data_IF_515247370062
#
_entry.id   IF_515247370062
#
_cell.length_a   1.000
_cell.length_b   1.000
_cell.length_c   1.000
_cell.angle_alpha   90.00
_cell.angle_beta   90.00
_cell.angle_gamma   90.00
#
_symmetry.space_group_name_H-M   'P 1'
#
loop_
_entity.id
_entity.type
_entity.pdbx_description
1 polymer ?
#
# COMPACT_ATOMS: atom_id res chain seq x y z
N UNK A 1 -4.54 20.26 -11.83
CA UNK A 1 -4.37 19.03 -11.12
C UNK A 1 -3.12 17.80 -11.69
N UNK A 2 -2.09 17.79 -11.19
CA UNK A 2 -0.99 17.07 -11.80
C UNK A 2 -0.90 15.76 -11.40
N UNK A 3 -0.46 14.97 -11.81
CA UNK A 3 -0.36 13.48 -11.22
C UNK A 3 1.06 13.46 -11.59
N UNK A 4 2.20 12.34 -10.89
CA UNK A 4 2.97 11.72 -10.82
C UNK A 4 2.89 10.28 -10.83
N UNK A 5 2.89 9.72 -11.49
CA UNK A 5 2.30 8.11 -12.12
C UNK A 5 3.62 7.19 -12.37
N UNK A 6 3.78 6.29 -11.90
CA UNK A 6 4.92 4.94 -12.21
C UNK A 6 4.29 4.59 -13.53
N UNK A 7 4.39 5.21 -14.65
CA UNK A 7 3.52 4.29 -16.06
C UNK A 7 4.51 3.45 -16.44
N UNK A 8 5.94 3.61 -16.40
CA UNK A 8 6.95 2.86 -16.68
C UNK A 8 7.53 1.68 -15.75
N UNK A 9 8.68 1.08 -16.08
CA UNK A 9 9.51 0.14 -15.09
C UNK A 9 8.89 -0.26 -14.35
N UNK A 10 10.28 -0.53 -12.66
CA UNK A 10 9.25 -1.54 -12.15
C UNK A 10 8.00 -1.43 -11.07
N UNK A 11 7.59 -0.34 -11.27
CA UNK A 11 6.29 0.12 -10.32
C UNK A 11 5.46 0.31 -11.21
N UNK A 12 5.06 0.26 -12.59
CA UNK A 12 4.31 -0.01 -13.99
C UNK A 12 2.95 -1.03 -13.47
N UNK A 13 2.92 -1.74 -12.69
CA UNK A 13 1.46 -2.65 -12.27
C UNK A 13 0.92 -1.62 -11.13
N UNK A 14 1.64 -0.56 -10.17
CA UNK A 14 0.76 0.37 -9.24
C UNK A 14 0.56 1.49 -10.00
N UNK A 15 0.79 1.77 -11.35
CA UNK A 15 0.48 2.81 -12.07
C UNK A 15 -0.75 2.75 -13.04
N UNK A 16 -0.88 1.15 -13.35
CA UNK A 16 -2.21 0.74 -14.23
C UNK A 16 -3.15 1.23 -13.63
N UNK A 17 -3.70 0.79 -12.44
CA UNK A 17 -5.21 0.99 -11.62
C UNK A 17 -5.15 2.96 -11.46
N UNK A 18 -3.93 3.45 -11.12
CA UNK A 18 -4.29 5.04 -11.11
C UNK A 18 -4.51 5.56 -12.62
N UNK A 19 -4.02 4.79 -13.59
CA UNK A 19 -4.30 5.34 -14.98
C UNK A 19 -5.85 4.96 -15.15
N UNK A 20 -6.03 3.82 -14.63
CA UNK A 20 -7.66 3.75 -15.22
C UNK A 20 -8.20 4.66 -14.05
N UNK A 21 -8.21 4.73 -13.38
CA UNK A 21 -9.15 5.27 -12.21
C UNK A 21 -9.27 7.14 -12.77
N UNK A 22 -8.15 7.55 -13.38
CA UNK A 22 -8.11 8.92 -13.88
C UNK A 22 -8.83 9.10 -15.62
N UNK A 23 -8.46 7.91 -16.24
CA UNK A 23 -9.95 7.66 -17.63
C UNK A 23 -11.20 7.52 -17.16
N UNK A 24 -11.49 6.69 -15.97
CA UNK A 24 -12.80 6.74 -15.82
C UNK A 24 -13.83 7.93 -15.12
N UNK A 25 -12.46 8.40 -14.30
CA UNK A 25 -13.17 9.86 -13.78
C UNK A 25 -13.16 11.08 -14.13
N UNK A 26 -12.77 11.03 -15.26
CA UNK A 26 -12.04 12.07 -16.16
C UNK A 26 -13.39 13.18 -16.04
N UNK A 27 -14.90 12.62 -17.04
CA UNK A 27 -16.25 13.22 -17.15
C UNK A 27 -15.70 13.92 -15.70
N UNK A 28 -16.20 13.57 -14.87
CA UNK A 28 -16.23 14.28 -12.92
C UNK A 28 -15.09 15.31 -12.89
N UNK A 29 -14.34 15.30 -13.23
CA UNK A 29 -12.66 15.82 -13.15
C UNK A 29 -12.72 17.42 -14.02
N UNK A 30 -13.12 17.16 -14.59
CA UNK A 30 -13.28 18.35 -15.69
C UNK A 30 -13.85 19.64 -15.14
N UNK A 31 -14.39 19.77 -14.11
CA UNK A 31 -14.95 20.95 -13.77
C UNK A 31 -15.15 20.58 -11.81
N UNK A 32 -15.09 21.76 -11.41
CA UNK A 32 -15.18 21.94 -9.88
C UNK A 32 -15.99 23.13 -9.56
N UNK A 33 -16.68 22.80 -8.47
CA UNK A 33 -18.01 24.26 -7.63
C UNK A 33 -17.48 24.54 -6.57
N UNK A 34 -16.99 25.50 -6.65
CA UNK A 34 -16.56 25.76 -5.13
C UNK A 34 -17.13 27.62 -5.35
N UNK A 35 -17.20 27.58 -3.85
CA UNK A 35 -18.53 29.25 -3.66
C UNK A 35 -19.55 29.94 -4.62
N UNK A 36 -20.07 28.71 -5.40
CA UNK A 36 -20.94 28.99 -6.54
C UNK A 36 -20.23 29.15 -7.56
N UNK A 37 -18.82 29.62 -7.29
CA UNK A 37 -18.10 29.56 -8.91
C UNK A 37 -17.89 28.23 -9.48
N UNK A 38 -17.67 28.03 -10.73
CA UNK A 38 -17.54 27.00 -11.69
C UNK A 38 -15.67 26.97 -12.24
N UNK A 39 -14.93 26.06 -11.97
CA UNK A 39 -13.22 25.93 -12.61
C UNK A 39 -13.03 24.93 -13.17
N UNK A 40 -12.92 25.55 -14.31
CA UNK A 40 -12.49 24.15 -14.94
C UNK A 40 -10.64 22.97 -14.42
N UNK A 41 -11.15 22.46 -14.67
CA UNK A 41 -10.14 21.27 -14.26
C UNK A 41 -9.30 20.85 -15.12
N UNK A 42 -7.76 20.87 -15.35
CA UNK A 42 -7.06 20.22 -16.52
C UNK A 42 -6.30 19.34 -15.26
N UNK A 43 -5.93 18.07 -16.10
CA UNK A 43 -5.44 16.98 -15.36
C UNK A 43 -4.18 17.02 -16.07
N UNK A 44 -2.73 17.00 -15.64
CA UNK A 44 -1.51 16.79 -16.49
C UNK A 44 -0.81 15.40 -15.78
N UNK A 45 -0.52 14.62 -16.44
CA UNK A 45 0.26 13.35 -15.46
C UNK A 45 1.72 13.39 -16.43
N UNK A 46 2.53 12.72 -15.26
CA UNK A 46 3.83 12.57 -16.17
C UNK A 46 4.52 11.32 -15.55
N UNK A 47 5.32 10.46 -16.00
CA UNK A 47 5.81 9.72 -15.47
C UNK A 47 6.51 9.47 -14.78
N UNK A 48 6.94 9.32 -13.71
CA UNK A 48 8.21 8.84 -12.43
C UNK A 48 9.32 7.76 -12.98
N UNK A 49 8.68 6.97 -14.27
CA UNK A 49 9.89 6.09 -14.77
C UNK A 49 10.00 5.05 -13.90
N UNK A 50 9.75 4.94 -12.33
CA UNK A 50 9.94 4.57 -11.05
C UNK A 50 11.76 5.05 -10.95
N UNK A 51 11.71 5.84 -11.01
CA UNK A 51 13.21 6.83 -10.46
C UNK A 51 12.71 7.88 -9.86
N UNK A 52 13.53 7.95 -8.89
CA UNK A 52 13.42 9.15 -8.03
C UNK A 52 14.22 10.50 -8.76
N UNK A 53 14.76 10.31 -9.59
CA UNK A 53 15.66 11.79 -10.28
C UNK A 53 14.46 12.39 -10.78
N UNK A 54 13.52 10.81 -12.32
CA UNK A 54 12.62 11.65 -12.83
C UNK A 54 10.92 11.98 -12.29
N UNK A 55 10.94 11.25 -10.87
CA UNK A 55 10.12 11.70 -10.25
C UNK A 55 10.24 13.46 -9.64
N UNK A 56 11.52 13.60 -9.32
CA UNK A 56 11.41 15.19 -8.87
C UNK A 56 11.52 15.86 -10.09
N UNK A 57 11.94 15.69 -11.17
CA UNK A 57 11.35 16.45 -12.50
C UNK A 57 10.31 16.49 -12.97
N UNK A 58 9.21 15.38 -13.01
CA UNK A 58 8.04 15.31 -13.08
C UNK A 58 7.56 16.79 -12.09
N UNK A 59 7.79 16.43 -11.02
CA UNK A 59 7.09 17.24 -9.60
C UNK A 59 7.07 18.68 -10.52
N UNK A 60 8.59 19.20 -10.54
CA UNK A 60 9.01 20.52 -11.46
C UNK A 60 8.43 21.08 -12.34
N UNK A 61 8.12 20.29 -13.04
CA UNK A 61 7.09 20.54 -14.64
C UNK A 61 6.19 20.96 -14.27
N UNK A 62 4.86 19.94 -13.17
CA UNK A 62 4.23 20.19 -12.71
C UNK A 62 3.73 21.67 -12.00
N UNK A 63 4.15 21.86 -11.11
CA UNK A 63 4.81 23.03 -10.40
C UNK A 63 4.90 24.10 -11.27
N UNK A 64 6.04 24.39 -12.31
CA UNK A 64 6.09 25.63 -12.85
C UNK A 64 5.29 25.32 -14.19
N UNK A 65 5.80 24.33 -15.27
CA UNK A 65 5.45 24.82 -16.84
C UNK A 65 3.49 24.19 -16.97
N UNK A 66 3.34 23.71 -15.96
CA UNK A 66 1.99 23.16 -16.11
C UNK A 66 1.23 23.89 -15.23
N UNK A 67 1.23 24.54 -14.33
CA UNK A 67 0.84 25.46 -12.94
C UNK A 67 -0.22 24.74 -12.33
N UNK A 68 0.35 23.70 -12.16
CA UNK A 68 -0.58 22.92 -11.20
C UNK A 68 -0.86 23.37 -9.58
N UNK A 69 -2.20 23.29 -8.87
CA UNK A 69 -2.81 23.70 -7.76
C UNK A 69 -2.73 22.58 -6.98
N UNK A 70 -2.21 21.41 -7.40
CA UNK A 70 -2.34 20.48 -6.67
C UNK A 70 -2.05 18.93 -6.83
N UNK A 71 -1.27 17.83 -6.16
CA UNK A 71 -0.25 16.56 -7.35
C UNK A 71 -1.15 16.03 -6.26
N UNK A 72 -1.24 14.38 -7.24
CA UNK A 72 -1.63 13.14 -7.06
C UNK A 72 -0.09 12.73 -7.04
N UNK A 73 -0.13 11.43 -6.37
CA UNK A 73 1.06 10.14 -6.47
C UNK A 73 0.92 8.97 -5.81
N UNK A 74 1.04 7.77 -6.23
CA UNK A 74 1.62 6.50 -5.59
C UNK A 74 2.13 6.00 -6.24
N UNK A 75 3.09 5.50 -5.27
CA UNK A 75 4.89 4.91 -5.43
C UNK A 75 5.30 4.42 -4.40
N UNK A 76 6.14 3.55 -4.77
CA UNK A 76 6.95 2.67 -3.48
C UNK A 76 7.58 3.74 -2.91
N UNK A 77 8.49 2.90 -1.97
CA UNK A 77 9.64 3.86 -0.45
C UNK A 77 10.22 4.53 -1.24
N UNK A 78 10.71 4.08 -2.74
CA UNK A 78 12.40 5.18 -2.70
C UNK A 78 12.02 6.23 -3.56
N UNK A 79 10.38 6.31 -4.27
CA UNK A 79 10.16 7.03 -5.19
C UNK A 79 9.63 8.29 -4.35
N UNK A 80 8.15 7.74 -4.01
CA UNK A 80 7.19 8.70 -2.99
C UNK A 80 8.16 10.00 -2.31
N UNK A 81 9.37 9.28 -1.60
CA UNK A 81 9.89 10.53 -1.00
C UNK A 81 10.31 11.94 -1.69
N UNK A 82 10.66 10.96 -2.50
CA UNK A 82 11.57 11.96 -3.52
C UNK A 82 10.41 12.97 -4.81
N UNK A 83 8.95 12.71 -4.53
CA UNK A 83 7.75 13.06 -4.95
C UNK A 83 7.71 14.20 -4.23
N UNK A 84 7.35 14.11 -3.15
CA UNK A 84 6.64 14.94 -1.48
C UNK A 84 7.75 15.79 -1.15
N UNK A 85 8.99 15.22 -1.30
CA UNK A 85 9.86 16.17 -1.34
C UNK A 85 10.15 17.41 -2.72
N UNK A 86 9.96 17.35 -3.67
CA UNK A 86 9.91 18.04 -4.39
C UNK A 86 8.64 18.83 -4.24
N UNK A 87 7.57 18.49 -3.98
CA UNK A 87 6.48 19.47 -3.55
C UNK A 87 6.53 20.14 -2.39
N UNK A 88 7.13 19.64 -1.68
CA UNK A 88 7.72 20.94 -0.22
C UNK A 88 8.71 21.62 -0.36
N UNK A 89 9.58 21.65 -1.30
CA UNK A 89 10.72 22.30 -2.45
C UNK A 89 10.02 23.35 -3.27
N UNK A 90 8.73 23.00 -3.75
CA UNK A 90 8.19 23.58 -4.92
C UNK A 90 6.51 24.69 -4.19
N UNK A 91 6.66 23.94 -3.06
CA UNK A 91 5.56 24.47 -2.70
C UNK A 91 3.76 24.35 -3.49
N UNK A 92 3.76 23.27 -3.30
CA UNK A 92 2.62 22.57 -4.00
C UNK A 92 1.99 21.51 -3.03
N UNK A 93 0.71 22.00 -2.53
CA UNK A 93 0.06 20.67 -1.90
C UNK A 93 0.33 19.05 -2.69
N UNK A 94 0.64 18.10 -2.20
CA UNK A 94 0.23 16.90 -2.44
C UNK A 94 -0.61 15.91 -1.77
N UNK A 95 -1.08 15.14 -1.81
CA UNK A 95 -1.67 13.77 -2.02
C UNK A 95 -0.98 12.67 -1.91
N UNK A 96 -0.43 11.44 -0.99
CA UNK A 96 -0.11 10.74 -1.25
C UNK A 96 -0.16 9.43 -0.68
N UNK A 97 -0.65 8.34 -1.06
CA UNK A 97 -0.64 6.52 -0.98
C UNK A 97 0.39 5.60 -1.49
N UNK A 98 -0.15 4.32 -0.24
CA UNK A 98 0.41 3.07 -0.84
C UNK A 98 1.68 2.63 0.08
N UNK A 99 2.34 2.88 1.07
CA UNK A 99 2.73 2.48 2.28
C UNK A 99 2.67 3.02 3.29
N UNK A 100 3.56 2.34 4.47
CA UNK A 100 2.81 2.55 6.05
C UNK A 100 3.51 4.40 6.07
N UNK A 101 2.56 4.49 7.25
CA UNK A 101 2.33 5.76 7.52
C UNK A 101 4.17 6.06 7.97
N UNK A 102 4.71 5.08 8.93
CA UNK A 102 6.08 5.44 9.65
C UNK A 102 7.18 5.63 8.34
N UNK A 103 6.61 4.59 7.72
CA UNK A 103 8.04 4.10 6.58
C UNK A 103 7.76 5.75 5.92
N UNK A 104 6.33 6.31 5.24
CA UNK A 104 6.38 7.71 4.97
C UNK A 104 7.40 8.68 5.70
N UNK A 105 7.31 9.25 6.38
CA UNK A 105 8.22 10.54 7.51
C UNK A 105 9.20 9.93 7.68
N UNK A 106 9.71 8.29 8.14
CA UNK A 106 11.16 8.29 8.49
C UNK A 106 12.17 8.05 6.83
N UNK A 107 11.57 7.71 6.12
CA UNK A 107 11.94 8.17 4.65
C UNK A 107 12.55 9.72 3.94
N UNK A 108 11.53 10.67 4.68
CA UNK A 108 11.83 11.65 4.17
C UNK A 108 12.67 12.60 5.27
N UNK A 109 13.61 11.77 6.45
CA UNK A 109 14.58 12.28 7.87
C UNK A 109 13.71 13.10 8.67
N UNK A 110 12.07 12.51 8.76
CA UNK A 110 11.29 13.34 9.81
C UNK A 110 11.20 12.09 10.98
N UNK A 111 10.66 12.49 12.25
CA UNK A 111 10.37 12.13 13.03
C UNK A 111 8.79 12.14 13.13
N UNK A 112 7.90 11.06 13.92
CA UNK A 112 6.41 11.55 14.53
C UNK A 112 5.79 12.39 15.16
N UNK A 113 5.15 13.42 14.75
CA UNK A 113 4.86 14.41 15.14
C UNK A 113 5.44 15.95 13.82
N UNK A 114 6.22 15.27 13.60
CA UNK A 114 6.93 16.90 12.34
C UNK A 114 5.84 17.05 11.55
N UNK A 115 5.56 18.01 11.40
CA UNK A 115 4.21 18.68 10.22
C UNK A 115 5.14 19.44 9.05
N UNK A 116 4.81 18.29 7.96
CA UNK A 116 4.88 18.88 6.56
C UNK A 116 3.93 20.19 6.12
N UNK A 117 4.39 21.29 5.55
CA UNK A 117 3.35 22.37 4.95
C UNK A 117 2.40 21.66 3.85
N UNK A 118 2.92 21.19 2.94
CA UNK A 118 2.56 21.51 1.74
C UNK A 118 1.81 19.61 1.19
N UNK A 119 2.42 18.41 2.04
CA UNK A 119 2.15 16.86 1.76
C UNK A 119 1.63 16.62 2.67
N UNK A 120 0.49 15.81 2.07
CA UNK A 120 -0.38 14.77 2.87
C UNK A 120 -0.13 13.27 2.57
N UNK A 121 -0.05 12.41 3.03
CA UNK A 121 -0.79 11.38 2.79
C UNK A 121 -1.58 10.25 3.56
N UNK A 122 -2.50 8.96 3.25
CA UNK A 122 -2.79 8.38 3.64
C UNK A 122 -2.44 6.88 3.45
N UNK A 123 -2.44 6.16 4.47
CA UNK A 123 -2.39 4.76 5.08
C UNK A 123 -2.85 4.08 6.27
N UNK A 124 -2.08 3.00 6.35
CA UNK A 124 -1.95 2.25 7.02
C UNK A 124 -0.42 2.27 8.27
N UNK A 125 -0.75 1.87 9.21
CA UNK A 125 0.52 2.08 10.26
C UNK A 125 1.62 0.50 9.75
N UNK A 126 2.40 0.52 10.49
CA UNK A 126 3.08 -0.81 10.92
C UNK A 126 2.96 -1.63 11.94
N UNK A 127 2.16 -0.89 12.46
CA UNK A 127 1.45 -1.46 13.90
C UNK A 127 0.57 -2.09 13.47
N UNK A 128 -0.69 -1.54 12.60
CA UNK A 128 -1.66 -1.90 12.50
C UNK A 128 -1.49 -3.35 11.16
N UNK A 129 -0.46 -3.41 10.58
CA UNK A 129 0.30 -4.59 9.37
C UNK A 129 0.24 -5.62 11.20
N UNK A 130 1.16 -5.65 11.86
CA UNK A 130 1.78 -5.95 13.06
C UNK A 130 0.58 -7.01 13.87
N UNK A 131 -0.66 -5.90 14.05
CA UNK A 131 -2.09 -6.28 14.82
C UNK A 131 -2.63 -7.17 13.78
N UNK A 132 -2.57 -6.89 12.18
CA UNK A 132 -3.77 -7.65 11.38
C UNK A 132 -3.06 -9.22 11.30
N UNK A 133 -1.33 -9.09 11.63
CA UNK A 133 -0.58 -10.61 11.17
C UNK A 133 -0.48 -11.44 12.67
N UNK A 134 -0.64 -10.81 13.77
CA UNK A 134 -1.05 -11.34 14.88
C UNK A 134 -2.33 -12.04 15.02
N UNK A 135 -3.37 -11.37 14.59
CA UNK A 135 -4.39 -11.88 14.77
C UNK A 135 -4.68 -13.14 13.55
N UNK A 136 -3.92 -12.98 12.56
CA UNK A 136 -3.66 -14.52 11.86
C UNK A 136 -3.06 -15.73 12.24
N UNK A 137 -2.15 -15.26 12.87
CA UNK A 137 -0.81 -16.24 13.35
C UNK A 137 -1.29 -17.01 14.57
N UNK A 138 -2.46 -16.08 15.83
CA UNK A 138 -3.14 -16.98 16.77
C UNK A 138 -4.53 -17.33 16.35
N UNK A 139 -4.26 -17.39 15.15
CA UNK A 139 -5.67 -18.76 14.97
C UNK A 139 -5.30 -19.97 14.42
N UNK A 140 -3.67 -20.07 14.34
CA UNK A 140 -2.71 -21.44 13.76
C UNK A 140 -2.09 -21.60 14.67
N UNK A 141 -1.52 -20.72 15.94
CA UNK A 141 -0.78 -20.86 17.13
C UNK A 141 -0.76 -20.00 18.10
N UNK A 142 -1.55 -20.31 19.32
CA UNK A 142 -1.83 -19.23 20.17
C UNK A 142 -0.40 -18.61 20.76
N UNK A 143 0.89 -18.96 21.05
CA UNK A 143 1.44 -18.56 21.48
C UNK A 143 2.97 -18.97 20.82
N UNK A 144 3.53 -18.70 19.68
CA UNK A 144 4.81 -19.16 19.28
C UNK A 144 6.13 -17.92 18.81
N UNK A 145 7.16 -18.75 18.21
CA UNK A 145 8.41 -17.96 17.81
C UNK A 145 8.00 -17.90 16.03
N UNK A 146 7.81 -16.59 15.72
CA UNK A 146 7.82 -15.80 14.70
C UNK A 146 9.32 -15.70 13.82
N UNK A 147 9.60 -16.20 12.60
CA UNK A 147 10.73 -16.29 11.77
C UNK A 147 10.69 -14.89 10.98
N UNK A 148 11.74 -13.99 10.86
CA UNK A 148 11.43 -12.77 9.98
C UNK A 148 12.43 -12.80 9.64
N UNK A 149 11.67 -12.96 7.96
CA UNK A 149 11.92 -12.70 6.70
C UNK A 149 12.27 -11.50 6.17
N UNK A 150 13.85 -11.03 6.99
CA UNK A 150 13.42 -9.11 6.32
C UNK A 150 14.75 -8.92 5.53
N UNK A 151 14.35 -8.30 4.45
CA UNK A 151 16.13 -7.60 3.64
C UNK A 151 15.84 -6.26 4.33
N UNK A 152 17.64 -6.29 3.79
CA UNK A 152 18.42 -5.16 4.21
C UNK A 152 18.00 -3.32 4.01
N UNK A 153 16.59 -3.33 3.20
CA UNK A 153 16.33 -2.06 2.54
C UNK A 153 15.41 -1.50 3.72
N UNK A 154 15.06 -0.28 3.05
CA UNK A 154 14.33 0.69 4.32
C UNK A 154 13.48 -0.10 5.03
N UNK A 155 12.30 -0.70 4.43
CA UNK A 155 11.26 -1.65 4.93
C UNK A 155 12.05 -2.86 5.66
N UNK A 156 13.07 -3.73 5.18
CA UNK A 156 13.21 -4.46 6.50
C UNK A 156 14.30 -4.14 7.66
N UNK A 157 14.32 -2.59 7.48
CA UNK A 157 15.31 -1.60 8.88
C UNK A 157 14.00 -1.34 10.21
N UNK A 158 12.88 -1.01 8.68
CA UNK A 158 12.03 -0.45 9.49
C UNK A 158 10.79 -1.65 10.61
N UNK A 159 10.89 -2.46 9.79
CA UNK A 159 10.17 -3.74 10.75
C UNK A 159 11.29 -4.43 11.31
N UNK A 160 12.32 -3.99 11.51
CA UNK A 160 13.42 -4.41 12.76
C UNK A 160 13.18 -3.15 14.37
N UNK A 161 12.91 -1.92 13.61
CA UNK A 161 12.75 -0.84 14.43
C UNK A 161 11.96 -0.83 16.10
N UNK A 162 12.68 -0.64 16.86
CA UNK A 162 12.05 -1.57 18.26
C UNK A 162 10.68 -1.05 18.57
N UNK A 163 10.89 0.44 18.67
CA UNK A 163 9.85 1.58 18.41
C UNK A 163 8.57 1.72 17.53
N UNK A 164 8.86 1.11 16.34
CA UNK A 164 7.42 1.58 15.43
C UNK A 164 7.31 0.52 14.49
N UNK A 165 8.61 -0.69 14.53
CA UNK A 165 8.34 -1.92 14.17
C UNK A 165 7.59 -2.74 14.25
N UNK A 166 7.67 -4.00 14.07
CA UNK A 166 6.79 -5.15 14.96
C UNK A 166 6.63 -5.67 16.07
N UNK A 167 7.67 -5.38 16.77
CA UNK A 167 8.03 -5.62 17.65
C UNK A 167 7.06 -5.21 19.20
N UNK A 168 6.75 -3.75 19.32
CA UNK A 168 6.30 -3.43 20.26
C UNK A 168 4.30 -4.26 20.07
N UNK A 169 3.99 -4.66 19.67
CA UNK A 169 2.55 -5.08 18.91
C UNK A 169 2.71 -6.24 19.08
N UNK A 170 3.95 -7.22 18.81
CA UNK A 170 4.02 -8.69 18.53
C UNK A 170 4.01 -9.21 20.39
N UNK A 171 5.04 -8.44 20.92
CA UNK A 171 5.59 -8.93 22.26
C UNK A 171 4.59 -8.41 23.16
N UNK A 172 3.36 -7.49 22.89
CA UNK A 172 1.88 -7.42 23.74
C UNK A 172 1.48 -8.36 23.76
N UNK A 173 1.30 -9.49 22.38
CA UNK A 173 0.30 -10.49 22.16
C UNK A 173 1.11 -11.72 22.30
N UNK A 174 1.99 -12.17 22.67
CA UNK A 174 3.11 -13.06 23.52
C UNK A 174 3.94 -13.82 22.13
N UNK A 175 4.13 -13.30 21.23
CA UNK A 175 4.73 -13.80 20.49
C UNK A 175 6.25 -12.87 19.97
N UNK A 176 7.23 -14.34 19.95
CA UNK A 176 8.58 -14.03 19.81
C UNK A 176 9.20 -13.79 18.23
N UNK A 177 9.27 -12.57 18.29
CA UNK A 177 9.66 -12.59 16.95
C UNK A 177 11.59 -12.61 16.80
N UNK A 178 11.78 -13.91 15.88
CA UNK A 178 13.20 -14.51 15.22
C UNK A 178 13.67 -13.67 14.47
N UNK A 179 14.50 -12.52 14.07
CA UNK A 179 15.45 -12.45 13.07
C UNK A 179 16.01 -13.43 12.47
N UNK A 180 15.54 -13.99 11.40
CA UNK A 180 16.75 -14.79 10.44
C UNK A 180 17.94 -14.34 10.00
N UNK A 181 17.85 -13.10 9.83
CA UNK A 181 19.36 -12.45 9.43
C UNK A 181 18.80 -11.72 7.67
N UNK A 182 19.46 -10.67 8.03
CA UNK A 182 18.95 -9.69 6.53
C UNK A 182 19.97 -10.69 5.47
N UNK A 183 18.58 -9.83 4.23
CA UNK A 183 19.10 -10.61 2.81
C UNK A 183 19.15 -9.01 2.40
N UNK A 184 20.07 -9.33 1.11
CA UNK A 184 20.00 -8.52 -0.41
C UNK A 184 18.71 -8.71 -0.98
N UNK A 185 18.09 -8.08 -1.76
CA UNK A 185 17.42 -8.00 -2.69
C UNK A 185 17.84 -7.72 -4.30
N UNK A 186 17.96 -8.66 -5.10
CA UNK A 186 16.86 -10.00 -5.24
C UNK A 186 18.45 -11.22 -4.22
N UNK A 187 17.34 -12.22 -3.74
CA UNK A 187 18.51 -13.30 -3.32
C UNK A 187 19.04 -14.24 -3.78
N UNK A 188 20.18 -14.56 -3.62
CA UNK A 188 20.97 -15.48 -4.49
C UNK A 188 20.75 -16.88 -3.59
N UNK A 189 19.90 -16.80 -2.16
CA UNK A 189 19.54 -18.33 -1.50
C UNK A 189 19.28 -17.45 -0.50
N UNK A 190 19.00 -18.58 0.86
CA UNK A 190 18.06 -18.01 1.81
C UNK A 190 18.55 -19.82 3.25
N UNK A 191 19.68 -20.21 2.90
CA UNK A 191 20.20 -21.59 3.72
C UNK A 191 20.83 -20.70 5.23
N UNK A 192 21.21 -19.55 5.14
CA UNK A 192 21.42 -19.44 6.73
C UNK A 192 20.11 -18.85 7.36
N UNK A 193 19.33 -18.46 6.69
CA UNK A 193 18.02 -18.06 7.11
C UNK A 193 16.99 -19.36 7.51
N UNK A 194 17.54 -20.17 6.64
CA UNK A 194 16.40 -21.60 6.89
C UNK A 194 17.45 -22.69 7.79
N UNK A 195 18.22 -22.57 8.08
CA UNK A 195 19.13 -22.90 9.52
C UNK A 195 18.72 -22.21 10.50
N UNK A 196 18.56 -20.82 10.78
CA UNK A 196 18.07 -19.97 11.54
C UNK A 196 16.43 -20.34 12.15
N UNK A 197 16.11 -20.56 11.08
CA UNK A 197 14.22 -20.89 11.32
C UNK A 197 14.08 -22.57 12.04
N UNK A 198 15.10 -23.29 11.59
CA UNK A 198 15.61 -24.64 12.27
C UNK A 198 15.92 -24.89 13.70
N UNK A 199 16.58 -23.69 13.91
CA UNK A 199 17.24 -23.55 15.53
C UNK A 199 16.48 -23.33 16.13
N UNK A 200 15.66 -22.00 15.86
CA UNK A 200 14.20 -21.92 16.63
C UNK A 200 12.88 -22.45 16.70
N UNK A 201 13.07 -23.79 16.04
CA UNK A 201 11.52 -24.08 15.66
C UNK A 201 10.63 -23.11 15.32
N UNK A 202 10.69 -22.56 14.73
CA UNK A 202 9.41 -21.23 14.34
C UNK A 202 8.70 -21.91 13.71
N UNK A 203 6.98 -22.16 13.82
CA UNK A 203 6.29 -22.31 12.82
C UNK A 203 5.64 -21.96 12.23
N UNK A 204 6.07 -19.95 12.38
CA UNK A 204 5.20 -19.19 11.66
C UNK A 204 6.36 -18.14 10.96
N UNK A 205 5.89 -17.48 9.31
CA UNK A 205 6.92 -16.72 8.92
C UNK A 205 6.35 -15.30 9.13
N UNK A 206 7.25 -14.11 9.34
CA UNK A 206 6.86 -13.13 8.98
C UNK A 206 7.71 -12.52 8.18
N UNK A 207 7.01 -11.86 6.47
CA UNK A 207 8.04 -11.52 5.37
C UNK A 207 7.57 -10.06 4.99
N UNK A 208 8.37 -9.53 4.50
CA UNK A 208 8.63 -7.91 3.23
C UNK A 208 9.23 -8.34 2.07
N UNK A 209 9.10 -10.22 1.46
CA UNK A 209 10.37 -10.14 0.36
C UNK A 209 9.48 -9.87 -1.22
N UNK A 210 10.27 -10.19 -2.14
CA UNK A 210 9.37 -10.33 -3.36
C UNK A 210 8.68 -11.63 -3.17
N UNK A 211 7.39 -11.43 -4.29
CA UNK A 211 7.20 -13.12 -4.70
C UNK A 211 7.85 -13.92 -5.01
N UNK A 212 9.31 -14.02 -5.50
CA UNK A 212 10.37 -14.79 -6.45
C UNK A 212 10.94 -14.67 -5.33
N UNK A 213 11.44 -13.84 -4.15
CA UNK A 213 12.53 -14.36 -3.44
C UNK A 213 11.42 -14.86 -2.40
N UNK A 214 10.51 -15.22 -2.04
CA UNK A 214 10.00 -15.82 -0.83
C UNK A 214 9.46 -17.39 -1.94
N UNK A 215 9.00 -17.20 -2.89
CA UNK A 215 8.83 -18.48 -3.39
C UNK A 215 10.35 -19.31 -3.65
N UNK A 216 11.75 -18.49 -3.37
CA UNK A 216 12.83 -19.12 -3.11
C UNK A 216 13.15 -19.47 -1.87
N UNK A 217 12.80 -19.02 -0.95
CA UNK A 217 12.91 -19.09 0.54
C UNK A 217 12.04 -20.38 0.71
N UNK A 218 10.32 -20.60 0.13
CA UNK A 218 9.53 -21.45 0.88
C UNK A 218 10.65 -22.60 0.19
N UNK A 219 10.71 -22.59 -1.13
CA UNK A 219 11.46 -24.25 -2.18
C UNK A 219 12.59 -24.04 -0.62
N UNK A 220 13.48 -23.61 -0.34
CA UNK A 220 14.65 -24.13 0.79
C UNK A 220 14.69 -24.62 1.88
N UNK A 221 13.63 -24.04 2.09
CA UNK A 221 12.29 -24.23 3.66
C UNK A 221 11.97 -26.15 3.31
N UNK A 222 10.98 -26.08 2.46
CA UNK A 222 10.91 -27.40 1.95
C UNK A 222 12.11 -28.30 1.87
N UNK A 223 12.75 -28.16 1.02
CA UNK A 223 14.17 -28.79 1.17
C UNK A 223 14.72 -28.98 2.12
N UNK A 224 14.74 -28.26 3.05
CA UNK A 224 15.40 -28.80 4.31
C UNK A 224 14.83 -29.24 4.97
N UNK A 225 12.84 -29.42 4.70
CA UNK A 225 12.16 -30.36 5.62
C UNK A 225 11.03 -29.73 6.57
N UNK A 226 11.54 -28.34 6.41
CA UNK A 226 10.57 -27.19 7.26
C UNK A 226 9.14 -26.82 6.15
N UNK A 227 8.16 -26.91 7.52
CA UNK A 227 7.02 -26.50 6.48
C UNK A 227 6.41 -24.95 7.27
N UNK A 228 6.70 -23.90 7.20
CA UNK A 228 5.48 -22.91 8.56
C UNK A 228 4.66 -22.76 7.82
N UNK A 229 3.77 -22.93 8.80
CA UNK A 229 2.29 -23.40 9.07
C UNK A 229 1.52 -22.31 8.25
N UNK A 230 2.25 -21.09 8.30
CA UNK A 230 1.60 -19.74 7.58
C UNK A 230 2.98 -18.74 7.37
N UNK A 231 2.45 -18.54 6.20
CA UNK A 231 3.90 -17.44 6.01
C UNK A 231 3.11 -15.67 5.75
N UNK A 232 3.26 -14.64 6.78
CA UNK A 232 2.82 -13.04 6.47
C UNK A 232 3.73 -12.88 5.51
N UNK A 233 3.22 -12.00 4.94
CA UNK A 233 4.01 -10.67 3.42
C UNK A 233 3.10 -9.88 3.19
N UNK A 234 4.18 -8.57 3.87
CA UNK A 234 3.57 -7.04 4.05
C UNK A 234 3.70 -6.75 2.28
N UNK A 235 4.15 -6.97 1.22
CA UNK A 235 4.32 -6.16 0.29
C UNK A 235 3.89 -6.03 -1.23
N UNK A 236 3.23 -7.64 -0.58
CA UNK A 236 2.64 -7.80 -1.91
C UNK A 236 1.23 -6.94 -2.66
N UNK A 237 1.48 -5.56 -3.05
CA UNK A 237 0.70 -5.08 -3.74
C UNK A 237 0.27 -5.02 -4.72
N UNK A 238 1.10 -5.50 -5.76
CA UNK A 238 0.89 -5.75 -7.10
C UNK A 238 0.69 -7.35 -7.52
N UNK A 239 0.93 -8.27 -6.61
CA UNK A 239 0.66 -9.62 -6.94
C UNK A 239 -0.96 -10.16 -6.98
N UNK A 240 -1.06 -10.66 -8.07
CA UNK A 240 -0.07 -11.79 -8.90
C UNK A 240 0.19 -11.18 -10.40
N UNK A 241 0.27 -10.01 -10.59
CA UNK A 241 1.19 -9.18 -11.35
C UNK A 241 2.28 -8.76 -11.13
N UNK A 242 3.49 -9.92 -11.10
CA UNK A 242 4.83 -9.46 -11.49
C UNK A 242 5.58 -8.95 -13.29
N UNK A 243 6.17 -8.22 -13.10
CA UNK A 243 6.95 -7.97 -14.10
C UNK A 243 8.05 -8.60 -14.65
N UNK A 244 8.37 -9.63 -13.84
CA UNK A 244 9.93 -10.45 -14.28
C UNK A 244 9.48 -11.36 -15.37
N UNK A 245 9.93 -11.04 -16.41
CA UNK A 245 10.72 -12.44 -17.63
C UNK A 245 10.57 -13.70 -17.03
N UNK A 246 10.14 -14.78 -17.95
CA UNK A 246 9.90 -15.52 -17.11
C UNK A 246 10.56 -16.11 -16.02
N UNK A 247 9.92 -15.83 -14.67
CA UNK A 247 9.96 -16.14 -13.57
C UNK A 247 10.10 -17.88 -13.64
N UNK A 248 10.87 -18.72 -13.08
CA UNK A 248 10.51 -19.92 -12.72
C UNK A 248 8.73 -19.73 -12.17
N UNK A 249 7.83 -20.62 -11.94
CA UNK A 249 6.01 -20.46 -11.75
C UNK A 249 6.30 -20.61 -10.63
N UNK A 250 6.42 -18.92 -10.21
CA UNK A 250 6.24 -18.11 -8.55
C UNK A 250 4.74 -18.30 -8.23
N UNK A 251 4.03 -19.08 -8.97
CA UNK A 251 2.55 -19.22 -8.53
C UNK A 251 2.19 -20.36 -8.05
N UNK A 252 3.01 -21.57 -8.65
CA UNK A 252 2.96 -22.74 -8.40
C UNK A 252 3.52 -22.72 -7.41
N UNK A 253 4.79 -22.40 -7.41
CA UNK A 253 5.87 -22.77 -5.99
C UNK A 253 4.97 -22.11 -4.50
N UNK A 254 4.53 -20.86 -4.67
CA UNK A 254 3.63 -19.70 -3.59
C UNK A 254 2.44 -20.65 -3.55
N UNK A 255 1.96 -21.59 -4.13
CA UNK A 255 0.13 -21.72 -3.98
C UNK A 255 0.55 -22.88 -2.90
N UNK A 256 1.26 -23.45 -2.58
CA UNK A 256 1.24 -24.55 -1.09
C UNK A 256 1.66 -23.98 0.13
N UNK A 257 2.52 -22.45 -0.27
CA UNK A 257 2.78 -21.82 0.66
C UNK A 257 2.17 -20.76 1.59
N UNK A 258 0.47 -21.14 1.41
CA UNK A 258 -0.65 -20.45 2.08
C UNK A 258 -0.10 -18.70 2.58
N UNK A 259 0.49 -17.90 1.57
CA UNK A 259 0.99 -16.76 1.90
C UNK A 259 -0.34 -15.83 2.46
N UNK A 260 -0.47 -15.52 3.16
CA UNK A 260 -1.35 -14.60 4.11
C UNK A 260 -0.39 -12.79 4.14
N UNK A 261 -1.63 -11.75 3.83
CA UNK A 261 -1.33 -10.09 3.64
C UNK A 261 -2.03 -9.61 4.15
N UNK A 262 -1.92 -8.81 4.25
CA UNK A 262 -3.06 -7.13 4.64
C UNK A 262 -4.06 -6.70 3.51
N UNK A 263 -5.06 -6.52 3.78
CA UNK A 263 -6.32 -6.27 2.65
C UNK A 263 -6.86 -4.60 3.24
N UNK A 264 -6.08 -3.55 2.47
CA UNK A 264 -6.65 -2.53 2.59
C UNK A 264 -8.12 -1.98 1.93
N UNK A 265 -8.22 -3.17 0.78
CA UNK A 265 -9.51 -2.76 -0.27
C UNK A 265 -9.56 -3.76 -0.72
N UNK A 266 -11.16 -4.34 -1.06
CA UNK A 266 -11.11 -5.60 -1.92
C UNK A 266 -12.98 -4.99 -2.27
N UNK A 267 -13.49 -5.87 -3.25
CA UNK A 267 -14.80 -5.70 -3.72
C UNK A 267 -15.64 -5.98 -2.82
N UNK A 268 -15.24 -6.55 -1.40
CA UNK A 268 -16.25 -6.71 -0.69
C UNK A 268 -15.98 -5.60 0.42
N UNK A 269 -14.98 -4.47 0.32
CA UNK A 269 -15.36 -3.86 1.37
C UNK A 269 -16.63 -2.84 1.14
N UNK A 270 -17.77 -2.24 2.40
CA UNK A 270 -18.93 -1.83 2.16
C UNK A 270 -18.61 -0.07 2.22
N UNK A 271 -17.76 0.20 1.50
CA UNK A 271 -17.59 1.41 0.93
C UNK A 271 -18.07 1.82 -0.36
N UNK A 272 -18.14 3.21 -0.50
CA UNK A 272 -18.29 3.60 -1.91
C UNK A 272 -17.64 5.48 -2.28
N UNK A 273 -17.79 5.44 -3.32
CA UNK A 273 -17.28 6.75 -3.84
C UNK A 273 -17.94 7.37 -3.45
N UNK A 274 -17.46 8.65 -3.30
CA UNK A 274 -17.66 10.10 -2.55
C UNK A 274 -18.04 11.28 -4.21
N UNK A 275 -17.64 10.49 -5.04
CA UNK A 275 -18.06 11.40 -6.43
C UNK A 275 -19.24 11.01 -7.08
N UNK A 276 -19.37 9.45 -7.15
CA UNK A 276 -20.85 9.19 -7.96
C UNK A 276 -21.65 7.75 -7.53
N UNK A 277 -21.10 7.79 -6.47
CA UNK A 277 -21.85 6.73 -5.60
C UNK A 277 -21.40 4.81 -5.59
N UNK A 278 -20.50 4.60 -6.66
CA UNK A 278 -19.67 3.53 -7.29
C UNK A 278 -19.36 3.07 -6.08
N UNK A 279 -19.83 1.49 -5.50
CA UNK A 279 -19.25 0.65 -4.78
C UNK A 279 -17.96 -0.25 -4.88
N UNK A 280 -17.26 -0.48 -3.98
CA UNK A 280 -16.51 -1.31 -4.38
C UNK A 280 -16.13 -2.61 -5.31
N UNK A 281 -17.63 -2.83 -5.03
CA UNK A 281 -17.96 -4.56 -6.09
C UNK A 281 -17.60 -4.07 -7.36
N UNK A 282 -18.44 -2.71 -7.81
CA UNK A 282 -18.31 -2.04 -9.22
C UNK A 282 -17.74 -1.76 -9.78
N UNK A 283 -16.56 -1.45 -8.80
CA UNK A 283 -15.13 -0.61 -9.51
C UNK A 283 -14.31 -1.96 -10.02
N UNK A 284 -14.32 -2.65 -9.26
CA UNK A 284 -13.47 -4.00 -9.62
C UNK A 284 -13.91 -5.00 -10.88
N UNK A 285 -15.58 -5.25 -10.43
CA UNK A 285 -16.53 -5.33 -12.01
C UNK A 285 -15.69 -4.54 -13.54
N UNK A 286 -15.80 -3.36 -13.16
CA UNK A 286 -15.55 -2.57 -14.23
C UNK A 286 -14.49 -2.49 -14.76
N UNK A 287 -13.57 -2.50 -13.80
CA UNK A 287 -11.79 -2.64 -13.97
C UNK A 287 -11.86 -4.23 -15.15
N UNK A 288 -12.15 -5.36 -14.83
CA UNK A 288 -12.11 -6.25 -14.94
C UNK A 288 -12.67 -6.17 -16.61
N UNK A 289 -13.88 -5.54 -16.67
CA UNK A 289 -14.50 -5.53 -18.06
C UNK A 289 -13.37 -4.66 -19.14
N UNK A 290 -13.06 -3.66 -18.76
CA UNK A 290 -12.51 -2.25 -19.44
C UNK A 290 -11.05 -2.61 -19.43
N UNK A 291 -10.68 -4.01 -18.65
CA UNK A 291 -8.76 -4.29 -19.19
C UNK A 291 -9.29 -5.61 -19.25
N UNK A 292 -9.85 -6.66 -18.74
CA UNK A 292 -9.39 -7.67 -19.20
C UNK A 292 -8.69 -8.20 -17.67
N UNK A 293 -7.87 -8.00 -17.23
CA UNK A 293 -7.21 -7.77 -15.79
C UNK A 293 -7.89 -8.27 -14.69
N UNK A 294 -7.47 -9.27 -13.62
CA UNK A 294 -8.06 -8.86 -12.33
C UNK A 294 -7.68 -7.66 -11.56
N UNK A 295 -8.62 -7.31 -10.68
CA UNK A 295 -8.69 -6.27 -9.91
C UNK A 295 -7.00 -6.46 -8.88
N UNK A 296 -7.02 -5.57 -8.80
CA UNK A 296 -6.08 -5.33 -7.33
C UNK A 296 -6.20 -4.34 -6.21
N UNK A 297 -5.24 -4.30 -5.35
CA UNK A 297 -6.11 -3.21 -4.27
C UNK A 297 -5.66 -2.00 -4.46
N UNK A 298 -4.47 -1.51 -5.19
CA UNK A 298 -3.83 -0.38 -5.47
C UNK A 298 -5.31 0.33 -6.06
N UNK A 299 -6.38 -0.50 -6.84
CA UNK A 299 -7.45 0.36 -7.61
C UNK A 299 -7.82 1.28 -6.50
N UNK A 300 -8.38 0.91 -5.34
CA UNK A 300 -9.02 1.53 -4.24
C UNK A 300 -8.32 2.73 -3.76
N UNK A 301 -7.29 2.66 -3.84
CA UNK A 301 -6.44 3.83 -3.02
C UNK A 301 -6.33 5.33 -4.50
N UNK A 302 -6.37 4.11 -5.65
CA UNK A 302 -6.09 5.40 -6.47
C UNK A 302 -7.73 5.76 -6.82
N UNK A 303 -8.57 5.46 -6.67
CA UNK A 303 -9.94 6.39 -6.93
C UNK A 303 -9.79 7.15 -5.71
N UNK A 304 -9.54 7.01 -3.90
CA UNK A 304 -9.50 7.42 -3.22
C UNK A 304 -8.49 8.74 -3.20
N UNK A 305 -7.92 8.96 -3.95
CA UNK A 305 -6.75 9.78 -3.91
C UNK A 305 -6.96 11.19 -5.02
N UNK A 306 -8.42 10.56 -5.86
CA UNK A 306 -8.88 10.66 -7.14
C UNK A 306 -9.90 11.88 -6.14
N UNK A 307 -10.65 11.00 -5.21
CA UNK A 307 -11.71 11.65 -4.42
C UNK A 307 -11.46 12.79 -3.68
N UNK A 308 -10.06 12.27 -2.68
CA UNK A 308 -9.67 13.70 -2.36
C UNK A 308 -8.86 14.63 -2.84
N UNK A 309 -8.24 14.57 -4.06
CA UNK A 309 -7.83 15.77 -4.56
C UNK A 309 -9.13 16.61 -5.50
N UNK A 310 -10.42 15.93 -5.68
CA UNK A 310 -11.58 16.71 -5.74
C UNK A 310 -11.95 17.51 -5.08
N UNK A 311 -12.44 16.66 -3.56
CA UNK A 311 -12.81 17.34 -2.55
C UNK A 311 -12.54 18.75 -2.01
N UNK A 312 -10.64 18.51 -1.85
CA UNK A 312 -9.82 19.83 -1.66
C UNK A 312 -9.96 20.81 -2.39
N UNK A 313 -10.28 20.65 -3.77
CA UNK A 313 -10.06 21.81 -4.89
C UNK A 313 -11.87 22.30 -4.63
N UNK A 314 -12.55 21.05 -4.06
CA UNK A 314 -14.17 21.72 -3.80
C UNK A 314 -14.30 22.58 -2.21
N UNK A 315 -13.44 22.81 -1.86
CA UNK A 315 -13.77 23.13 -0.07
C UNK A 315 -12.46 24.20 0.11
N UNK A 316 -11.49 24.14 -0.77
CA UNK A 316 -10.67 25.54 -0.25
C UNK A 316 -11.10 26.95 -0.67
N UNK A 317 -10.86 27.40 0.02
CA UNK A 317 -11.17 29.23 -0.11
C UNK A 317 -10.71 29.47 -1.04
N UNK A 318 -10.06 29.10 -2.18
CA UNK A 318 -9.72 29.06 -3.10
C UNK A 318 -9.01 28.00 -3.64
N UNK A 319 -9.17 27.67 -5.04
CA UNK A 319 -8.78 26.69 -5.28
C UNK A 319 -7.64 26.85 -6.22
N UNK A 320 -8.07 27.89 -6.98
CA UNK A 320 -5.94 28.40 -7.73
C UNK A 320 -5.49 28.83 -6.82
N UNK A 321 -5.22 28.95 -5.69
CA UNK A 321 -4.39 29.03 -4.42
C UNK A 321 -3.31 27.82 -3.60
N UNK A 322 -2.51 27.70 -3.85
CA UNK A 322 -1.81 26.44 -3.20
C UNK A 322 -2.08 26.21 -1.79
N UNK A 323 -1.99 27.43 -1.01
CA UNK A 323 -1.89 27.41 0.51
C UNK A 323 -3.47 27.19 0.69
N UNK A 324 -4.45 27.81 0.05
CA UNK A 324 -5.84 27.80 0.51
C UNK A 324 -6.13 25.88 0.19
N UNK A 325 -5.69 25.31 -0.98
CA UNK A 325 -5.72 23.74 -1.24
C UNK A 325 -5.13 23.07 0.23
N UNK A 326 -3.76 23.64 0.50
CA UNK A 326 -3.17 22.82 1.45
C UNK A 326 -3.70 22.73 2.83
N UNK A 327 -4.64 23.83 3.23
CA UNK A 327 -5.58 24.45 4.52
C UNK A 327 -6.60 23.31 4.41
N UNK A 328 -7.11 23.56 2.97
CA UNK A 328 -8.74 22.44 2.61
C UNK A 328 -7.78 20.81 3.15
N UNK A 329 -6.84 20.30 2.60
CA UNK A 329 -6.40 18.70 2.92
C UNK A 329 -6.36 19.01 4.50
N UNK A 330 -5.73 19.60 4.99
CA UNK A 330 -5.39 19.82 6.65
C UNK A 330 -6.57 19.17 7.50
N UNK A 331 -7.48 20.13 7.16
CA UNK A 331 -9.24 20.40 7.62
C UNK A 331 -9.70 18.69 6.97
N UNK A 332 -9.48 18.05 6.21
CA UNK A 332 -10.18 16.86 5.74
C UNK A 332 -10.60 16.01 6.15
N UNK A 333 -12.09 15.94 6.08
CA UNK A 333 -12.82 14.15 6.82
C UNK A 333 -13.53 14.08 5.58
N UNK A 334 -12.96 12.74 4.80
CA UNK A 334 -13.97 12.53 3.96
C UNK A 334 -14.35 10.78 3.80
N UNK A 335 -15.18 10.50 3.51
CA UNK A 335 -15.84 8.90 3.43
C UNK A 335 -15.40 8.65 1.57
N UNK A 336 -14.40 7.91 1.43
CA UNK A 336 -14.04 7.08 0.20
C UNK A 336 -14.11 5.89 -0.41
N UNK A 337 -13.96 5.47 -1.30
CA UNK A 337 -14.22 3.95 -1.74
C UNK A 337 -13.45 2.86 -0.87
N UNK A 338 -12.13 4.01 -0.14
CA UNK A 338 -11.62 2.84 0.71
C UNK A 338 -11.59 3.03 1.81
N UNK A 339 -13.04 3.83 2.40
CA UNK A 339 -12.93 4.03 3.66
C UNK A 339 -13.03 5.71 3.86
N UNK A 340 -13.09 6.02 5.19
CA UNK A 340 -12.79 7.33 5.71
C UNK A 340 -11.31 7.71 5.98
N UNK A 341 -10.73 8.98 5.26
CA UNK A 341 -9.77 9.61 5.48
C UNK A 341 -9.92 11.27 6.59
N UNK A 342 -9.48 10.93 7.39
CA UNK A 342 -9.63 12.35 8.26
C UNK A 342 -7.87 12.58 8.73
N UNK A 343 -7.69 13.44 8.42
CA UNK A 343 -6.34 14.30 8.77
C UNK A 343 -6.83 15.33 10.19
N UNK A 344 -7.20 15.06 10.39
CA UNK A 344 -7.68 15.82 11.39
C UNK A 344 -7.34 14.92 13.11
N UNK A 345 -7.63 14.05 13.10
CA UNK A 345 -7.27 12.97 14.05
C UNK A 345 -6.15 12.07 13.73
N UNK A 346 -5.34 11.46 13.13
CA UNK A 346 -4.30 10.85 12.25
C UNK A 346 -3.58 10.70 13.19
N UNK A 347 -2.46 9.72 13.22
CA UNK A 347 -1.36 9.24 14.54
C UNK A 347 -0.37 10.13 14.62
N UNK A 348 0.12 10.92 13.50
CA UNK A 348 1.04 12.08 13.50
C UNK A 348 0.37 13.54 12.45
N UNK A 349 0.76 14.72 11.96
CA UNK A 349 0.24 15.26 11.67
C UNK A 349 0.33 14.83 10.06
N UNK A 350 -0.50 15.64 9.35
CA UNK A 350 -0.36 15.49 7.43
C UNK A 350 -0.89 13.74 7.37
N UNK A 351 -1.00 12.98 8.35
CA UNK A 351 -1.53 11.47 8.11
C UNK A 351 -2.96 11.60 8.48
N UNK A 352 -3.18 10.44 7.39
CA UNK A 352 -4.76 9.78 7.94
C UNK A 352 -4.79 8.52 7.07
N UNK A 353 -5.42 8.13 8.31
CA UNK A 353 -5.39 6.42 8.35
C UNK A 353 -6.59 5.43 7.81
N UNK A 354 -5.99 4.39 7.20
CA UNK A 354 -6.45 3.11 6.14
C UNK A 354 -6.56 1.92 7.59
N UNK A 355 -8.02 1.22 7.56
CA UNK A 355 -8.23 0.41 8.34
C UNK A 355 -7.62 -0.73 7.59
N UNK A 356 -7.23 -1.59 8.24
CA UNK A 356 -6.78 -3.17 7.42
C UNK A 356 -7.74 -4.25 7.93
N UNK A 357 -7.62 -5.51 7.45
CA UNK A 357 -7.92 -6.52 7.45
C UNK A 357 -7.11 -7.51 7.03
N UNK A 358 -7.39 -8.89 7.37
CA UNK A 358 -6.06 -9.72 7.35
C UNK A 358 -7.12 -10.78 5.83
N UNK A 359 -6.29 -10.86 4.84
CA UNK A 359 -6.19 -11.90 3.93
C UNK A 359 -5.42 -12.77 3.83
N UNK A 360 -5.46 -13.52 2.77
CA UNK A 360 -4.76 -14.87 2.25
C UNK A 360 -5.27 -15.12 0.78
N UNK A 361 -3.96 -15.23 0.05
CA UNK A 361 -4.02 -15.47 -1.28
C UNK A 361 -4.26 -16.66 -1.13
N UNK A 362 -5.35 -17.39 -1.89
CA UNK A 362 -5.94 -18.70 -2.25
C UNK A 362 -5.83 -19.46 -3.49
N UNK A 363 -5.03 -20.12 -3.88
CA UNK A 363 -5.14 -21.18 -5.58
C UNK A 363 -6.58 -21.76 -6.12
N UNK A 364 -6.98 -21.24 -6.99
CA UNK A 364 -7.78 -22.16 -7.60
C UNK A 364 -7.34 -22.32 -9.00
N UNK A 365 -8.41 -23.11 -9.69
CA UNK A 365 -8.35 -23.27 -11.39
C UNK A 365 -8.24 -22.12 -12.06
N UNK A 366 -9.04 -21.11 -11.71
CA UNK A 366 -8.80 -19.56 -12.13
C UNK A 366 -7.08 -19.05 -12.03
N UNK A 367 -6.53 -19.33 -10.89
CA UNK A 367 -5.24 -18.71 -10.56
C UNK A 367 -5.20 -18.04 -8.89
N UNK A 368 -4.65 -17.56 -8.99
CA UNK A 368 -4.06 -16.94 -7.35
C UNK A 368 -5.47 -16.08 -6.74
N UNK A 369 -6.25 -16.12 -5.95
CA UNK A 369 -7.12 -15.07 -5.40
C UNK A 369 -6.91 -14.73 -3.84
N UNK A 370 -7.11 -13.39 -3.90
CA UNK A 370 -7.21 -12.44 -2.40
C UNK A 370 -8.33 -12.59 -1.70
N UNK A 371 -8.71 -13.34 -0.67
CA UNK A 371 -9.65 -13.78 0.34
C UNK A 371 -9.53 -12.82 1.28
N UNK A 372 -10.63 -12.37 1.91
CA UNK A 372 -10.50 -11.77 2.97
C UNK A 372 -10.99 -12.87 3.67
N UNK A 373 -9.72 -13.40 4.85
CA UNK A 373 -9.67 -14.48 5.89
C UNK A 373 -9.84 -13.73 7.48
N UNK A 374 -9.38 -12.98 7.62
CA UNK A 374 -9.78 -12.36 9.39
C UNK A 374 -10.11 -11.24 8.92
N UNK A 375 -11.05 -10.27 10.23
CA UNK A 375 -11.80 -9.13 10.09
C UNK A 375 -11.41 -8.50 11.16
N UNK A 376 -11.26 -8.68 12.37
CA UNK A 376 -11.43 -8.33 13.45
C UNK A 376 -11.16 -6.59 14.06
N UNK A 377 -10.62 -6.04 13.55
CA UNK A 377 -10.63 -4.78 13.29
C UNK A 377 -11.51 -3.80 12.61
N UNK A 378 -12.20 -4.53 11.45
CA UNK A 378 -13.29 -3.92 10.63
C UNK A 378 -14.65 -5.27 10.01
N UNK A 379 -15.20 -5.72 11.68
CA UNK A 379 -16.07 -6.93 11.55
C UNK A 379 -17.19 -6.07 9.79
N UNK A 380 -17.63 -4.74 9.35
CA UNK A 380 -17.95 -4.54 8.44
C UNK A 380 -17.48 -5.09 7.25
N UNK A 381 -16.63 -5.05 7.05
CA UNK A 381 -16.07 -6.37 5.71
C UNK A 381 -16.14 -7.74 5.99
N UNK A 382 -16.88 -8.37 5.19
CA UNK A 382 -17.05 -9.76 4.43
C UNK A 382 -16.11 -10.32 4.55
N UNK A 383 -16.17 -11.91 5.51
CA UNK A 383 -14.98 -12.87 5.30
C UNK A 383 -15.46 -13.20 4.06
N UNK A 384 -14.46 -13.68 3.36
CA UNK A 384 -14.38 -14.29 1.65
C UNK A 384 -13.94 -15.52 1.49
N UNK A 385 -13.29 -15.95 2.50
CA UNK A 385 -12.31 -17.45 2.44
C UNK A 385 -12.48 -17.69 4.00
N UNK A 386 -11.92 -19.05 4.46
CA UNK A 386 -11.13 -19.49 5.83
C UNK A 386 -9.96 -19.08 5.66
N UNK A 387 -9.15 -18.75 6.71
CA UNK A 387 -7.57 -19.16 6.80
C UNK A 387 -7.33 -19.98 6.71
N UNK A 388 -6.37 -20.68 6.09
CA UNK A 388 -5.98 -22.41 5.49
C UNK A 388 -4.47 -22.21 5.84
N UNK A 389 -3.77 -22.86 7.33
CA UNK A 389 -2.22 -23.46 7.29
C UNK A 389 -2.26 -24.42 6.44
N UNK A 390 -0.85 -24.20 6.21
CA UNK A 390 0.08 -25.00 5.33
C UNK A 390 0.24 -26.59 5.85
N UNK A 391 -0.37 -27.59 5.51
CA UNK A 391 -0.44 -29.34 5.62
C UNK A 391 1.07 -29.49 5.93
#
# INVERSE_FOLDING_TARGET
>A
MGVVAPLTGRLAPLGSPLSYVLRRLAPLLRQVRNGGRRHDVTVAVRDSRSDPGAARQAVRDLAGSDGANLVLTMAGTRVLPAVTDACEESGIPCVSTTFPWQAYVDARGAEPGHRFRWTYHFAWGLDDIAAVFADLWERVDDAGAVGCLWNDDLQGQLLRHDRYGFAPVTSARRHTLVDLGAYREPADGFHAQVGRLREHGAGLVTSAATATDLALFHRQARQAGLRPRLITCSRWLTYPHTHTTPAPDVHGELADACVATLVYWSPGHPYRSSLDGTTCAELAHAYRQDTGAAWLQPLGLAHALVETARHALTVAADPTDRASVAQALAGTTLDTIAGTLDWTCGPTPNIALLPLVGGQWQHGPGGPRLAVVGNSALPGVPLTGELTPAR
#
